data_IF_103060992610
#
_entry.id   IF_103060992610
#
_cell.length_a   1.000
_cell.length_b   1.000
_cell.length_c   1.000
_cell.angle_alpha   90.00
_cell.angle_beta   90.00
_cell.angle_gamma   90.00
#
_symmetry.space_group_name_H-M   'P 1'
#
loop_
_entity.id
_entity.type
_entity.pdbx_description
1 polymer ?
#
# COMPACT_ATOMS: atom_id res chain seq x y z
N UNK A 1 -25.62 -9.26 -24.89
CA UNK A 1 -24.44 -9.15 -24.83
C UNK A 1 -23.27 -9.73 -23.67
N UNK A 2 -22.91 -10.90 -24.52
CA UNK A 2 -22.12 -11.57 -23.12
C UNK A 2 -21.16 -10.16 -22.45
N UNK A 3 -21.59 -10.46 -20.87
CA UNK A 3 -20.09 -9.98 -20.17
C UNK A 3 -18.79 -10.63 -20.21
N UNK A 4 -17.88 -10.08 -21.03
CA UNK A 4 -16.54 -10.77 -21.13
C UNK A 4 -16.25 -10.34 -19.89
N UNK A 5 -16.09 -11.12 -19.27
CA UNK A 5 -15.81 -10.85 -17.26
C UNK A 5 -14.95 -9.90 -17.40
N UNK A 6 -15.07 -8.81 -16.92
CA UNK A 6 -13.78 -7.67 -16.84
C UNK A 6 -12.98 -7.63 -15.40
N UNK A 7 -12.38 -9.04 -15.05
CA UNK A 7 -12.05 -8.99 -14.02
C UNK A 7 -10.43 -9.80 -14.57
N UNK A 8 -9.43 -9.08 -13.84
CA UNK A 8 -8.00 -9.17 -13.97
C UNK A 8 -7.35 -10.59 -14.96
N UNK A 9 -6.44 -9.92 -15.89
CA UNK A 9 -6.30 -11.29 -16.81
C UNK A 9 -5.05 -12.27 -16.25
N UNK A 10 -4.46 -11.42 -14.94
CA UNK A 10 -3.30 -11.60 -14.31
C UNK A 10 -3.25 -11.02 -12.75
N UNK A 11 -2.67 -12.20 -12.13
CA UNK A 11 -1.95 -11.23 -10.21
C UNK A 11 -0.88 -11.50 -10.51
N UNK A 12 -0.36 -11.07 -9.21
CA UNK A 12 1.03 -11.37 -8.92
C UNK A 12 0.80 -11.96 -7.12
N UNK A 13 0.95 -12.81 -7.12
CA UNK A 13 0.37 -13.46 -5.70
C UNK A 13 1.78 -13.48 -4.99
N UNK A 14 1.74 -12.86 -3.39
CA UNK A 14 2.49 -12.87 -2.70
C UNK A 14 2.45 -13.56 -1.62
N UNK A 15 3.15 -14.36 -1.37
CA UNK A 15 3.03 -15.48 0.12
C UNK A 15 4.36 -15.06 1.23
N UNK A 16 3.34 -14.31 2.39
CA UNK A 16 4.12 -14.06 3.48
C UNK A 16 3.87 -14.71 4.55
N UNK A 17 4.74 -14.66 5.63
CA UNK A 17 4.06 -15.44 7.03
C UNK A 17 2.87 -14.70 7.50
N UNK A 18 2.42 -15.10 8.40
CA UNK A 18 1.14 -14.74 9.17
C UNK A 18 1.69 -14.81 10.54
N UNK A 19 1.89 -12.96 10.89
CA UNK A 19 2.40 -12.69 12.02
C UNK A 19 1.84 -12.07 13.29
N UNK A 20 1.78 -11.85 13.97
CA UNK A 20 1.10 -11.07 15.16
C UNK A 20 2.03 -10.31 15.57
N UNK A 21 1.24 -8.87 15.95
CA UNK A 21 1.96 -7.94 16.43
C UNK A 21 2.02 -8.06 18.42
N UNK A 22 2.83 -7.24 18.66
CA UNK A 22 2.97 -7.10 20.29
C UNK A 22 1.47 -7.12 20.93
N UNK A 23 0.47 -6.24 20.24
CA UNK A 23 -0.79 -6.03 20.98
C UNK A 23 -1.91 -7.08 20.62
N UNK A 24 -0.90 -8.12 19.64
CA UNK A 24 -2.06 -9.06 19.09
C UNK A 24 -2.94 -8.89 17.83
N UNK A 25 -2.38 -7.79 17.38
CA UNK A 25 -3.25 -7.72 15.65
C UNK A 25 -2.60 -8.51 14.59
N UNK A 26 -3.35 -8.59 13.48
CA UNK A 26 -2.42 -9.24 12.65
C UNK A 26 -1.59 -8.43 11.84
N UNK A 27 -0.46 -8.89 11.73
CA UNK A 27 0.83 -8.90 10.72
C UNK A 27 1.25 -9.55 10.12
N UNK A 28 1.75 -9.14 8.69
CA UNK A 28 2.06 -9.95 8.12
C UNK A 28 3.94 -9.79 7.72
N UNK A 29 4.46 -10.93 7.59
CA UNK A 29 6.25 -10.50 7.55
C UNK A 29 6.22 -10.24 6.23
N UNK A 30 7.97 -10.08 6.07
CA UNK A 30 8.34 -9.89 4.48
C UNK A 30 7.93 -11.22 3.94
N UNK A 31 7.61 -10.34 2.37
CA UNK A 31 7.24 -11.71 1.38
C UNK A 31 8.80 -12.75 1.49
N UNK A 32 7.80 -14.00 1.07
CA UNK A 32 8.94 -15.02 0.66
C UNK A 32 8.85 -15.75 -0.62
N UNK A 33 7.72 -15.34 -1.46
CA UNK A 33 7.35 -15.74 -2.49
C UNK A 33 6.44 -14.47 -3.29
N UNK A 34 7.09 -15.06 -4.73
CA UNK A 34 5.88 -13.79 -5.61
C UNK A 34 5.86 -14.51 -6.70
N UNK A 35 5.04 -14.58 -7.52
CA UNK A 35 4.78 -15.83 -8.78
C UNK A 35 3.58 -14.64 -9.03
N UNK A 36 3.73 -14.41 -10.38
CA UNK A 36 2.66 -14.26 -11.30
C UNK A 36 1.70 -15.65 -11.91
N UNK A 37 0.67 -15.25 -11.39
CA UNK A 37 -0.88 -16.51 -11.81
C UNK A 37 -1.81 -15.42 -12.97
N UNK A 38 -1.94 -16.61 -14.29
CA UNK A 38 -2.71 -16.36 -15.45
C UNK A 38 -3.91 -16.44 -14.93
N UNK A 39 -5.13 -15.84 -15.62
CA UNK A 39 -6.71 -16.67 -15.27
C UNK A 39 -6.86 -17.10 -16.38
N UNK A 40 -7.42 -18.51 -15.71
CA UNK A 40 -7.82 -20.02 -16.51
C UNK A 40 -8.99 -19.59 -17.29
N UNK A 41 -9.49 -18.91 -16.77
CA UNK A 41 -11.06 -19.06 -17.60
C UNK A 41 -12.05 -20.19 -16.99
N UNK A 42 -11.65 -20.79 -15.90
CA UNK A 42 -12.55 -21.11 -15.66
C UNK A 42 -12.64 -20.87 -13.92
N UNK A 43 -13.95 -21.63 -13.37
CA UNK A 43 -13.86 -21.26 -11.96
C UNK A 43 -13.16 -22.62 -10.77
N UNK A 44 -12.38 -21.54 -9.89
CA UNK A 44 -12.34 -22.72 -8.80
C UNK A 44 -12.79 -22.93 -7.96
N UNK A 45 -12.17 -24.33 -7.10
CA UNK A 45 -13.11 -24.85 -6.12
C UNK A 45 -14.07 -24.21 -5.35
N UNK A 46 -13.40 -22.93 -4.70
CA UNK A 46 -14.09 -21.79 -3.95
C UNK A 46 -15.58 -20.99 -4.83
N UNK A 47 -15.38 -21.47 -5.67
CA UNK A 47 -16.21 -20.48 -7.12
C UNK A 47 -15.81 -19.35 -7.57
N UNK A 48 -15.13 -18.86 -7.38
CA UNK A 48 -14.43 -17.65 -8.00
C UNK A 48 -13.15 -17.99 -8.99
N UNK A 49 -13.24 -17.41 -10.19
CA UNK A 49 -12.05 -17.09 -10.82
C UNK A 49 -10.31 -18.06 -10.63
N UNK A 50 -10.19 -18.85 -11.71
CA UNK A 50 -9.27 -19.53 -10.97
C UNK A 50 -7.94 -18.73 -12.25
N UNK A 51 -6.80 -18.79 -11.18
CA UNK A 51 -5.74 -18.55 -11.92
C UNK A 51 -4.18 -19.44 -11.27
N UNK A 52 -3.66 -19.38 -12.20
CA UNK A 52 -2.35 -20.20 -12.34
C UNK A 52 -1.10 -19.76 -12.78
N UNK A 53 -0.28 -19.99 -12.31
CA UNK A 53 1.65 -19.86 -12.83
C UNK A 53 2.34 -19.96 -11.72
N UNK A 54 3.79 -20.60 -12.26
CA UNK A 54 4.98 -21.02 -11.59
C UNK A 54 4.52 -21.61 -10.36
N UNK A 55 3.57 -22.88 -10.36
CA UNK A 55 3.76 -23.42 -9.07
C UNK A 55 2.43 -23.53 -7.85
N UNK A 56 1.65 -22.01 -8.69
CA UNK A 56 0.84 -21.58 -7.79
C UNK A 56 -0.41 -21.61 -8.46
N UNK A 57 -1.24 -22.02 -8.09
CA UNK A 57 -2.97 -21.91 -8.52
C UNK A 57 -3.99 -21.32 -6.96
N UNK A 58 -4.65 -20.38 -7.33
CA UNK A 58 -5.26 -18.94 -6.47
C UNK A 58 -6.66 -18.93 -7.36
N UNK A 59 -7.71 -19.13 -6.27
CA UNK A 59 -8.88 -18.72 -6.67
C UNK A 59 -9.17 -17.24 -5.93
N UNK A 60 -9.52 -16.43 -7.20
CA UNK A 60 -9.49 -15.02 -6.44
C UNK A 60 -10.85 -14.72 -7.02
N UNK A 61 -11.33 -13.56 -5.61
CA UNK A 61 -12.24 -12.49 -6.03
C UNK A 61 -11.67 -11.54 -6.66
N UNK A 62 -12.51 -11.31 -7.85
CA UNK A 62 -11.97 -10.20 -8.84
C UNK A 62 -12.04 -8.60 -7.97
N UNK A 63 -13.70 -8.90 -7.60
CA UNK A 63 -13.81 -7.28 -6.81
C UNK A 63 -13.47 -6.69 -5.94
N UNK A 64 -12.66 -7.60 -5.22
CA UNK A 64 -11.73 -7.24 -3.55
C UNK A 64 -10.18 -7.70 -3.58
N UNK A 65 -9.76 -8.39 -4.51
CA UNK A 65 -8.52 -9.14 -4.63
C UNK A 65 -8.37 -10.31 -3.38
N UNK A 66 -9.24 -10.63 -2.72
CA UNK A 66 -9.32 -11.79 -1.79
C UNK A 66 -8.78 -12.95 -2.05
N UNK A 67 -8.09 -13.74 -2.08
CA UNK A 67 -7.48 -15.06 -2.50
C UNK A 67 -8.15 -16.01 -1.34
N UNK A 68 -9.22 -16.58 -1.74
CA UNK A 68 -10.38 -17.50 -1.49
C UNK A 68 -10.10 -18.97 -1.59
N UNK A 69 -8.72 -19.30 -2.47
CA UNK A 69 -8.36 -20.16 -2.25
C UNK A 69 -7.01 -20.92 -2.45
N UNK A 70 -5.96 -21.12 -2.27
CA UNK A 70 -4.98 -21.38 -3.18
C UNK A 70 -3.93 -22.51 -2.66
N UNK A 71 -3.28 -23.29 -3.25
CA UNK A 71 -2.21 -24.20 -3.24
C UNK A 71 -0.66 -23.82 -4.05
N UNK A 72 0.49 -24.54 -3.43
CA UNK A 72 1.40 -24.03 -3.65
C UNK A 72 2.13 -25.43 -4.20
N UNK A 73 2.79 -25.57 -5.38
CA UNK A 73 3.52 -26.85 -5.75
C UNK A 73 2.73 -28.20 -5.96
N UNK A 74 1.07 -27.55 -5.82
CA UNK A 74 0.21 -28.99 -5.85
C UNK A 74 -0.08 -28.98 -4.39
N UNK A 75 0.41 -28.80 -3.31
CA UNK A 75 -0.34 -28.84 -1.72
C UNK A 75 -0.93 -27.50 -1.22
N UNK A 76 -1.50 -27.69 -0.23
CA UNK A 76 -2.13 -26.38 0.52
C UNK A 76 -0.77 -25.68 0.94
N UNK A 77 -1.69 -24.59 1.19
CA UNK A 77 -0.43 -23.27 1.86
C UNK A 77 -0.47 -23.80 3.04
N UNK A 78 0.86 -24.11 3.82
CA UNK A 78 1.39 -23.89 4.89
C UNK A 78 0.45 -23.09 5.80
N UNK A 79 0.48 -24.04 7.03
CA UNK A 79 0.02 -23.13 7.97
C UNK A 79 0.77 -21.90 8.59
N UNK A 80 0.48 -20.75 9.31
CA UNK A 80 1.28 -19.89 9.45
C UNK A 80 1.50 -19.48 8.36
N UNK A 81 1.18 -19.21 6.73
CA UNK A 81 1.43 -18.41 6.21
C UNK A 81 0.16 -17.77 5.31
N UNK A 82 0.22 -16.48 4.53
CA UNK A 82 -0.86 -15.67 4.17
C UNK A 82 -0.59 -15.21 2.44
N UNK A 83 -1.74 -15.37 1.43
CA UNK A 83 -1.44 -14.92 0.28
C UNK A 83 -2.10 -13.88 -0.18
N UNK A 84 -1.43 -12.48 -0.25
CA UNK A 84 -1.96 -11.71 -0.62
C UNK A 84 -1.96 -11.04 -2.46
N UNK A 85 -2.44 -10.34 -2.73
CA UNK A 85 -2.75 -10.41 -4.61
C UNK A 85 -2.17 -8.72 -4.37
N UNK A 86 -1.28 -8.88 -5.67
CA UNK A 86 -0.99 -6.90 -5.68
C UNK A 86 -1.56 -7.11 -7.90
N UNK A 87 -2.71 -6.23 -7.48
CA UNK A 87 -3.27 -6.16 -9.47
C UNK A 87 -2.07 -6.02 -10.26
N UNK A 88 -2.07 -6.57 -11.60
CA UNK A 88 -1.68 -6.26 -12.55
C UNK A 88 -1.89 -5.64 -13.36
N UNK A 89 -2.65 -4.61 -13.73
CA UNK A 89 -3.21 -3.59 -14.64
C UNK A 89 -4.99 -3.42 -14.15
N UNK A 90 -4.61 -2.49 -13.55
CA UNK A 90 -6.05 -0.87 -13.50
C UNK A 90 -4.91 0.02 -12.42
N UNK A 91 -5.08 0.72 -13.17
CA UNK A 91 -4.45 2.27 -13.10
C UNK A 91 -5.67 3.14 -12.29
N UNK A 92 -6.64 2.39 -11.66
CA UNK A 92 -7.75 3.05 -11.01
C UNK A 92 -8.10 2.90 -9.41
N UNK A 93 -8.05 3.81 -8.87
CA UNK A 93 -8.74 4.26 -7.12
C UNK A 93 -7.92 2.80 -6.32
N UNK A 94 -7.33 4.06 -5.93
CA UNK A 94 -6.68 3.69 -4.48
C UNK A 94 -5.08 5.08 -4.00
N UNK A 95 -5.81 5.79 -4.18
CA UNK A 95 -5.26 6.83 -3.03
C UNK A 95 -5.43 6.32 -1.48
N UNK A 96 -4.47 5.36 -0.64
CA UNK A 96 -4.47 6.06 0.74
C UNK A 96 -4.91 6.87 0.82
N UNK A 97 -5.53 7.66 1.01
CA UNK A 97 -5.92 8.54 2.15
C UNK A 97 -5.07 8.87 3.44
N UNK A 98 -3.61 9.18 2.86
CA UNK A 98 -3.04 9.05 4.72
C UNK A 98 -3.38 9.83 5.54
N UNK A 99 -4.02 9.59 6.42
CA UNK A 99 -4.35 9.79 7.19
C UNK A 99 -3.27 11.13 8.01
N UNK A 100 -3.62 12.35 7.82
CA UNK A 100 -3.00 13.36 9.01
C UNK A 100 -1.36 13.77 8.68
N UNK A 101 -1.71 15.14 8.07
CA UNK A 101 -0.48 15.81 7.82
C UNK A 101 -0.69 16.40 9.59
N UNK A 102 0.28 16.48 9.78
CA UNK A 102 0.49 17.05 11.45
C UNK A 102 -0.06 18.41 11.26
N UNK A 103 -1.15 19.08 12.11
CA UNK A 103 -0.90 20.32 12.44
C UNK A 103 -0.58 20.52 13.39
N UNK A 104 0.78 20.45 13.71
CA UNK A 104 1.68 21.03 14.13
C UNK A 104 1.42 22.90 14.67
N UNK A 105 0.06 23.39 15.09
CA UNK A 105 0.26 24.59 15.96
C UNK A 105 1.53 24.75 16.32
N UNK A 106 2.19 25.74 16.29
CA UNK A 106 2.89 26.65 16.86
C UNK A 106 2.64 28.01 15.75
N UNK A 107 1.89 28.93 16.59
CA UNK A 107 1.65 29.84 16.78
C UNK A 107 2.33 30.25 17.73
N UNK A 108 3.43 31.21 17.29
CA UNK A 108 3.97 32.54 18.45
C UNK A 108 4.15 33.93 17.59
N UNK A 109 2.76 34.54 17.89
CA UNK A 109 2.83 35.72 19.34
C UNK A 109 3.23 36.68 18.54
N UNK A 110 2.20 37.72 17.82
CA UNK A 110 2.25 39.13 18.24
C UNK A 110 3.09 39.61 19.41
N UNK A 111 4.38 40.30 19.12
CA UNK A 111 4.91 41.14 19.24
C UNK A 111 5.45 42.45 18.44
N UNK A 112 4.66 43.68 18.54
CA UNK A 112 4.83 44.78 17.48
C UNK A 112 5.28 45.70 18.97
N UNK A 113 6.98 45.50 18.46
CA UNK A 113 7.38 46.95 19.11
C UNK A 113 7.10 47.87 19.18
N UNK A 114 6.89 49.46 19.94
CA UNK A 114 6.31 50.01 19.55
C UNK A 114 7.97 51.11 18.79
N UNK A 115 7.14 52.18 17.80
CA UNK A 115 8.39 53.45 17.83
C UNK A 115 8.59 54.14 19.08
N UNK A 116 10.05 54.25 19.27
CA UNK A 116 10.72 55.92 19.99
C UNK A 116 12.14 56.48 19.79
N UNK A 117 11.92 57.02 18.58
CA UNK A 117 12.81 57.97 18.58
C UNK A 117 14.49 58.59 19.01
N UNK A 118 15.54 59.21 18.41
CA UNK A 118 16.72 59.84 19.57
C UNK A 118 17.74 59.21 18.78
N UNK A 119 18.12 60.47 18.40
CA UNK A 119 19.68 61.50 18.24
C UNK A 119 20.70 61.07 18.00
N UNK A 120 21.27 61.51 16.66
CA UNK A 120 23.17 62.68 17.56
C UNK A 120 24.56 61.44 17.33
N UNK A 121 24.79 61.97 16.33
CA UNK A 121 26.10 62.50 16.58
C UNK A 121 27.42 61.14 15.87
N UNK A 122 28.83 61.96 15.23
CA UNK A 122 29.53 61.14 14.97
C UNK A 122 30.25 61.29 13.76
N UNK A 123 30.83 62.60 13.73
CA UNK A 123 31.92 62.80 12.77
C UNK A 123 33.29 62.09 12.89
N UNK A 124 34.21 62.12 11.39
CA UNK A 124 35.55 62.18 11.50
C UNK A 124 35.46 61.07 10.06
N UNK A 125 35.76 61.82 8.94
CA UNK A 125 37.04 62.45 8.67
C UNK A 125 38.60 61.30 8.03
N UNK A 126 38.23 60.81 6.92
CA UNK A 126 39.94 61.27 6.14
C UNK A 126 39.60 61.41 4.50
N UNK A 127 40.78 62.22 4.43
CA UNK A 127 40.57 62.31 2.78
C UNK A 127 41.94 61.24 2.58
N UNK A 128 41.44 60.91 1.21
CA UNK A 128 42.69 60.71 0.02
C UNK A 128 42.67 61.25 -1.10
#
# INVERSE_FOLDING_TARGET
MSEMSEHPRWYTVVLKPQLTDPEGRPEHGSPLREARVEATGDLGASGYPRYVGSGIQADIDPATGAVEAITVDGDELPLGYVAQVRDGGSEAGGDPLGPEGFDLGTSPLSDDPPADQGGSGGAGAHRA
#
